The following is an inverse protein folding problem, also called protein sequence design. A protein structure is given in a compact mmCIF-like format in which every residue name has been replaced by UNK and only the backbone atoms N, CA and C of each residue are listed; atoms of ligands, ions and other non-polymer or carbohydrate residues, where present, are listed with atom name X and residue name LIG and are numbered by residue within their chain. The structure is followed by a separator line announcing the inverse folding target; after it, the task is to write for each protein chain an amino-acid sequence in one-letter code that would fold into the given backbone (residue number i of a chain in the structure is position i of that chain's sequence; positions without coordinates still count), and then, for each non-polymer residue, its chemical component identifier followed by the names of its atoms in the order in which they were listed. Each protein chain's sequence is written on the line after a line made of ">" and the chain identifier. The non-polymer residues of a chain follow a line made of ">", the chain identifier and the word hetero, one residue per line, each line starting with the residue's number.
data_IF_028487122964
#
_entry.id   IF_028487122964
#
_cell.length_a   1.000
_cell.length_b   1.000
_cell.length_c   1.000
_cell.angle_alpha   90.00
_cell.angle_beta   90.00
_cell.angle_gamma   90.00
#
_symmetry.space_group_name_H-M   'P 1'
#
loop_
_entity.id
_entity.type
_entity.pdbx_description
1 polymer ?
#
# COMPACT_ATOMS: atom_id res chain seq x y z
N UNK A 1 -21.64 -21.17 -3.72
CA UNK A 1 -21.80 -20.29 -4.83
C UNK A 1 -22.45 -18.59 -4.05
N UNK A 2 -21.63 -17.65 -4.50
CA UNK A 2 -22.36 -16.51 -3.64
C UNK A 2 -23.19 -16.23 -4.82
N UNK A 3 -23.98 -15.49 -3.99
CA UNK A 3 -25.40 -14.66 -5.21
C UNK A 3 -24.58 -13.33 -5.18
N UNK A 4 -24.28 -12.98 -6.64
CA UNK A 4 -24.24 -11.61 -7.35
C UNK A 4 -25.48 -10.70 -6.61
N UNK A 5 -24.73 -9.80 -6.21
CA UNK A 5 -25.44 -8.39 -6.18
C UNK A 5 -26.20 -7.72 -6.72
N UNK A 6 -27.72 -7.45 -6.82
CA UNK A 6 -28.40 -7.60 -8.07
C UNK A 6 -29.05 -6.02 -7.60
N UNK A 7 -29.30 -5.73 -6.13
CA UNK A 7 -29.77 -4.52 -5.75
C UNK A 7 -28.86 -3.58 -4.85
N UNK A 8 -29.80 -2.23 -4.71
CA UNK A 8 -28.99 -1.15 -3.75
C UNK A 8 -29.25 -1.73 -2.36
N UNK A 9 -29.80 -2.12 -2.10
CA UNK A 9 -30.46 -3.02 -0.57
C UNK A 9 -29.36 -3.89 0.02
N UNK A 10 -29.40 -4.78 -1.45
CA UNK A 10 -28.44 -5.88 -0.77
C UNK A 10 -26.69 -5.51 -0.86
N UNK A 11 -26.36 -4.70 -1.58
CA UNK A 11 -24.99 -3.64 -1.19
C UNK A 11 -24.90 -3.00 -0.66
N UNK A 12 -25.82 -2.72 0.16
CA UNK A 12 -25.34 -1.73 1.49
C UNK A 12 -25.61 -2.65 2.63
N UNK A 13 -26.81 -3.81 2.74
CA UNK A 13 -26.36 -5.04 3.67
C UNK A 13 -25.17 -5.47 3.24
N UNK A 14 -24.42 -5.50 2.60
CA UNK A 14 -23.39 -6.54 2.48
C UNK A 14 -21.82 -5.40 3.53
N UNK A 15 -21.83 -3.93 2.58
CA UNK A 15 -21.42 -2.94 3.23
C UNK A 15 -21.41 -3.37 5.14
N UNK A 16 -22.65 -3.36 5.31
CA UNK A 16 -22.90 -3.02 6.81
C UNK A 16 -22.45 -4.60 7.03
N UNK A 17 -22.59 -5.41 6.68
CA UNK A 17 -21.91 -7.26 7.36
C UNK A 17 -20.43 -6.82 7.50
N UNK A 18 -19.75 -5.81 6.56
CA UNK A 18 -18.62 -6.07 6.72
C UNK A 18 -17.91 -4.80 8.02
N UNK A 19 -18.52 -4.22 8.26
CA UNK A 19 -18.83 -2.95 8.84
C UNK A 19 -18.68 -3.36 10.28
N UNK A 20 -19.58 -4.71 10.37
CA UNK A 20 -19.70 -5.74 11.48
C UNK A 20 -18.44 -6.41 11.76
N UNK A 21 -18.32 -7.12 11.08
CA UNK A 21 -17.13 -8.21 10.93
C UNK A 21 -15.76 -7.06 11.21
N UNK A 22 -15.15 -6.02 10.65
CA UNK A 22 -14.08 -5.50 11.04
C UNK A 22 -14.20 -4.88 12.58
N UNK A 23 -15.43 -4.89 12.94
CA UNK A 23 -15.46 -4.20 14.33
C UNK A 23 -15.36 -5.50 15.48
N UNK A 24 -15.73 -6.41 15.13
CA UNK A 24 -15.61 -7.69 15.59
C UNK A 24 -13.77 -7.69 15.80
N UNK A 25 -13.62 -7.97 14.94
CA UNK A 25 -11.84 -8.39 14.22
C UNK A 25 -10.43 -7.35 15.20
N UNK A 26 -11.14 -5.92 15.52
CA UNK A 26 -10.45 -5.06 16.06
C UNK A 26 -9.92 -4.42 15.31
N UNK A 27 -9.71 -4.12 13.30
CA UNK A 27 -8.82 -3.76 12.68
C UNK A 27 -9.14 -2.23 12.25
N UNK A 28 -10.24 -2.05 12.31
CA UNK A 28 -10.56 0.02 12.02
C UNK A 28 -11.65 -0.19 11.19
N UNK A 29 -12.01 0.79 10.55
CA UNK A 29 -13.14 1.11 9.24
C UNK A 29 -12.70 0.56 8.06
N UNK A 30 -13.41 -0.35 7.34
CA UNK A 30 -12.64 -1.04 6.13
C UNK A 30 -12.93 0.24 5.23
N UNK A 31 -13.66 1.25 5.31
CA UNK A 31 -13.93 2.48 4.32
C UNK A 31 -13.13 3.10 4.73
N UNK A 32 -12.06 3.39 5.43
CA UNK A 32 -11.71 4.53 6.09
C UNK A 32 -9.94 4.10 5.57
N UNK A 33 -9.18 4.68 5.70
CA UNK A 33 -7.33 4.64 4.89
C UNK A 33 -7.18 3.90 4.48
N UNK A 34 -7.40 3.01 3.34
CA UNK A 34 -7.57 2.36 2.65
C UNK A 34 -7.74 0.87 3.35
N UNK A 35 -8.40 0.81 4.08
CA UNK A 35 -8.39 -0.69 5.27
C UNK A 35 -8.93 -1.48 4.82
N UNK A 36 -9.80 -1.64 3.44
CA UNK A 36 -10.52 -2.88 2.93
C UNK A 36 -9.58 -3.19 2.32
N UNK A 37 -8.86 -2.86 1.25
CA UNK A 37 -7.74 -3.21 0.75
C UNK A 37 -6.16 -3.47 1.59
N UNK A 38 -6.43 -3.06 2.75
CA UNK A 38 -5.11 -3.40 3.00
C UNK A 38 -5.71 -5.17 3.93
N UNK A 39 -6.71 -5.57 4.30
CA UNK A 39 -7.58 -6.38 4.45
C UNK A 39 -7.40 -7.51 3.05
N UNK A 40 -7.78 -7.26 2.16
CA UNK A 40 -7.61 -7.91 0.95
C UNK A 40 -6.36 -8.52 0.43
N UNK A 41 -5.43 -7.90 0.79
CA UNK A 41 -3.51 -8.06 0.60
C UNK A 41 -3.74 -8.79 1.64
N UNK A 42 -3.54 -8.39 3.11
CA UNK A 42 -3.53 -9.62 4.21
C UNK A 42 -4.27 -11.00 3.85
N UNK A 43 -5.47 -11.02 3.45
CA UNK A 43 -5.94 -12.34 3.02
C UNK A 43 -5.25 -13.18 2.15
N UNK A 44 -4.31 -12.34 1.03
CA UNK A 44 -4.46 -13.29 0.03
C UNK A 44 -3.01 -13.18 0.06
N UNK A 45 -1.97 -12.80 0.34
CA UNK A 45 -0.86 -13.03 1.18
C UNK A 45 -0.22 -13.60 2.59
N UNK A 46 -1.80 -14.55 3.06
CA UNK A 46 -1.72 -15.09 4.16
C UNK A 46 -1.43 -14.87 5.25
N UNK A 47 -1.27 -13.27 5.70
CA UNK A 47 -0.91 -12.83 6.84
C UNK A 47 -2.43 -12.18 7.57
N UNK A 48 -1.76 -11.38 8.94
CA UNK A 48 -3.09 -11.07 9.63
C UNK A 48 -3.32 -9.74 9.51
N UNK A 49 -4.29 -8.96 9.38
CA UNK A 49 -4.16 -7.50 9.79
C UNK A 49 -4.27 -7.01 10.60
N UNK A 50 -3.48 -5.89 10.57
CA UNK A 50 -3.09 -5.53 12.43
C UNK A 50 -4.13 -4.29 12.64
N UNK A 51 -4.10 -3.99 13.82
CA UNK A 51 -5.24 -2.71 14.17
C UNK A 51 -4.54 -1.45 13.58
N UNK A 52 -5.18 -0.46 13.33
CA UNK A 52 -4.81 1.24 13.15
C UNK A 52 -4.07 1.76 14.02
N UNK A 53 -3.06 2.28 13.80
CA UNK A 53 -2.24 3.25 14.48
C UNK A 53 -1.17 2.21 14.88
N UNK A 54 -0.66 1.16 14.88
CA UNK A 54 0.13 -0.01 15.40
C UNK A 54 1.49 -0.10 14.58
N UNK A 55 1.88 1.05 13.46
CA UNK A 55 2.96 0.91 12.36
C UNK A 55 2.59 0.49 11.18
N UNK A 56 3.02 -1.07 10.85
CA UNK A 56 2.64 -1.85 10.23
C UNK A 56 1.29 -2.37 10.19
N UNK A 57 0.83 -2.34 8.59
CA UNK A 57 -0.20 -3.11 7.89
C UNK A 57 -0.48 -4.55 8.21
N UNK A 58 0.41 -5.56 8.72
CA UNK A 58 0.15 -6.66 8.51
C UNK A 58 1.46 -7.33 9.40
N UNK A 59 0.64 -8.73 9.62
CA UNK A 59 1.96 -9.34 10.13
C UNK A 59 2.04 -10.79 9.86
N UNK A 60 2.97 -12.06 9.79
CA UNK A 60 2.49 -12.99 9.31
C UNK A 60 2.16 -13.81 10.36
N UNK A 61 1.30 -14.96 9.84
CA UNK A 61 0.62 -16.28 11.03
C UNK A 61 1.53 -16.51 12.23
N UNK A 62 2.80 -16.46 12.04
CA UNK A 62 4.16 -16.89 12.80
C UNK A 62 4.25 -15.64 13.66
N UNK A 63 3.94 -14.85 13.44
CA UNK A 63 4.33 -13.02 14.22
C UNK A 63 5.76 -12.58 13.68
N UNK A 64 6.45 -13.42 13.08
CA UNK A 64 7.66 -12.88 12.44
C UNK A 64 8.33 -11.87 11.40
N UNK A 65 7.22 -11.80 10.73
CA UNK A 65 7.27 -10.80 9.64
C UNK A 65 6.07 -9.65 9.63
N UNK A 66 6.74 -8.24 9.27
CA UNK A 66 5.57 -7.30 9.45
C UNK A 66 5.63 -6.87 7.74
N UNK A 67 4.44 -6.31 7.62
CA UNK A 67 4.49 -5.74 6.29
C UNK A 67 3.87 -4.34 6.03
N UNK A 68 4.24 -3.52 5.22
CA UNK A 68 3.63 -2.23 4.53
C UNK A 68 2.95 -2.62 3.59
N UNK A 69 1.87 -2.54 3.17
CA UNK A 69 0.99 -2.62 2.30
C UNK A 69 0.42 -1.33 1.30
N UNK A 70 0.44 -1.41 0.36
CA UNK A 70 0.40 0.00 -0.56
C UNK A 70 -0.45 -0.94 -2.00
N UNK A 71 -1.58 -0.01 -2.51
CA UNK A 71 -2.48 -0.45 -3.79
C UNK A 71 -2.49 0.37 -4.38
N UNK A 72 -2.88 -0.29 -5.97
CA UNK A 72 -2.64 0.64 -7.03
C UNK A 72 -3.62 0.30 -8.24
N UNK A 73 -4.59 0.99 -8.56
CA UNK A 73 -5.30 -0.37 -9.69
C UNK A 73 -4.68 -0.44 -11.11
N UNK A 74 -5.64 -1.32 -11.59
CA UNK A 74 -4.99 -1.71 -12.85
C UNK A 74 -4.90 -1.00 -13.66
N UNK A 75 -3.65 -0.18 -14.54
CA UNK A 75 -3.78 0.53 -15.38
C UNK A 75 -3.91 0.07 -16.95
N UNK A 76 -4.13 -1.52 -17.11
CA UNK A 76 -4.21 -1.81 -18.67
C UNK A 76 -2.91 -2.35 -19.44
N UNK A 77 -2.67 -2.55 -20.60
CA UNK A 77 -1.97 -2.41 -21.49
C UNK A 77 -1.36 -1.24 -22.52
N UNK A 78 -0.60 -1.11 -23.19
CA UNK A 78 -0.49 -0.12 -24.01
C UNK A 78 -1.33 -0.66 -25.21
N UNK A 79 -0.99 0.09 -26.47
CA UNK A 79 -1.39 -0.18 -27.71
C UNK A 79 -0.57 -1.58 -28.14
N UNK A 80 0.65 -1.43 -28.04
CA UNK A 80 1.66 -2.54 -28.14
C UNK A 80 0.94 -3.74 -27.17
N UNK A 81 0.09 -3.86 -26.70
CA UNK A 81 -0.04 -4.76 -25.83
C UNK A 81 1.16 -5.14 -24.46
N UNK A 82 1.40 -4.02 -24.31
CA UNK A 82 2.77 -4.33 -22.61
C UNK A 82 1.72 -3.53 -21.73
N UNK A 83 2.36 -4.14 -20.82
CA UNK A 83 1.75 -3.88 -19.35
C UNK A 83 1.96 -2.53 -18.86
N UNK A 84 1.15 -1.32 -18.77
CA UNK A 84 1.30 0.23 -17.92
C UNK A 84 2.02 0.08 -16.58
N UNK A 85 2.94 0.56 -16.77
CA UNK A 85 3.71 0.90 -14.86
C UNK A 85 2.66 1.27 -14.04
N UNK A 86 2.47 0.78 -13.47
CA UNK A 86 1.64 1.12 -11.83
C UNK A 86 3.10 1.64 -10.94
N UNK A 87 2.07 2.27 -10.00
CA UNK A 87 2.70 3.38 -8.98
C UNK A 87 1.95 3.23 -7.92
N UNK A 88 2.82 3.69 -6.68
CA UNK A 88 2.28 3.62 -5.47
C UNK A 88 3.09 4.68 -4.52
N UNK A 89 1.88 6.07 -3.71
CA UNK A 89 2.12 6.62 -3.27
C UNK A 89 2.79 6.17 -1.85
N UNK A 90 4.08 6.95 -1.58
CA UNK A 90 4.49 6.82 -0.45
C UNK A 90 4.32 8.74 0.60
N UNK A 91 3.45 8.85 1.39
CA UNK A 91 3.11 9.85 1.99
C UNK A 91 4.04 9.89 3.93
N UNK A 92 4.93 10.97 3.44
CA UNK A 92 5.84 10.92 4.29
C UNK A 92 5.25 11.13 5.99
N UNK A 93 5.82 12.75 6.20
CA UNK A 93 5.09 13.42 7.35
C UNK A 93 4.76 14.97 7.36
N UNK A 94 4.62 15.64 8.24
CA UNK A 94 4.50 17.08 8.11
C UNK A 94 6.18 17.35 8.49
N UNK A 95 6.55 18.29 7.40
CA UNK A 95 8.01 18.68 7.28
C UNK A 95 8.46 19.21 9.02
N UNK A 96 9.33 18.71 8.87
CA UNK A 96 10.29 18.57 10.26
C UNK A 96 11.23 19.93 9.94
N UNK A 97 11.80 20.55 11.19
CA UNK A 97 12.45 21.68 11.22
C UNK A 97 13.65 21.41 10.28
N UNK A 98 14.52 20.36 10.41
CA UNK A 98 15.84 20.11 10.02
C UNK A 98 15.79 19.05 8.60
N UNK A 99 16.48 18.77 8.09
CA UNK A 99 16.16 17.67 7.03
C UNK A 99 16.72 16.83 7.50
N UNK A 100 17.98 15.96 8.10
CA UNK A 100 18.24 15.27 9.43
C UNK A 100 17.07 14.61 10.21
N UNK A 101 16.33 15.62 10.91
CA UNK A 101 15.34 15.12 11.50
C UNK A 101 14.43 13.88 10.60
N UNK A 102 14.23 15.04 9.72
CA UNK A 102 12.86 14.47 8.15
C UNK A 102 13.54 12.96 7.88
N UNK A 103 14.87 12.85 7.58
CA UNK A 103 15.30 11.45 7.08
C UNK A 103 15.42 10.40 8.26
N UNK A 104 15.72 10.62 9.23
CA UNK A 104 15.59 9.71 10.16
C UNK A 104 14.48 9.21 10.06
N UNK A 105 13.46 10.40 10.50
CA UNK A 105 12.15 9.74 10.63
C UNK A 105 11.49 9.06 9.70
N UNK A 106 11.66 9.29 8.75
CA UNK A 106 11.44 8.40 7.53
C UNK A 106 12.16 7.43 6.94
N UNK A 107 13.20 7.55 7.41
CA UNK A 107 13.96 6.17 6.96
C UNK A 107 13.10 5.03 8.35
N UNK A 108 13.51 5.46 9.39
CA UNK A 108 12.77 4.68 10.39
C UNK A 108 11.36 4.35 10.02
N UNK A 109 10.84 4.90 9.38
CA UNK A 109 9.14 4.42 8.80
C UNK A 109 9.06 3.70 7.51
N UNK A 110 10.04 3.30 6.90
CA UNK A 110 10.37 2.67 5.85
C UNK A 110 11.20 1.77 6.13
N UNK A 111 11.92 1.85 7.12
CA UNK A 111 12.37 0.38 7.66
C UNK A 111 11.92 -0.24 8.72
N UNK A 112 11.13 0.16 9.19
CA UNK A 112 9.98 -0.34 9.78
C UNK A 112 9.71 -2.23 10.19
N UNK A 113 9.20 -2.20 8.60
CA UNK A 113 8.68 -3.41 7.80
C UNK A 113 9.71 -3.81 7.21
N UNK A 114 10.32 -5.60 7.27
CA UNK A 114 10.84 -6.15 6.40
C UNK A 114 10.92 -6.39 4.79
N UNK A 115 9.67 -6.13 4.23
CA UNK A 115 9.03 -5.76 2.71
C UNK A 115 7.98 -5.05 2.94
N UNK A 116 7.79 -4.15 1.59
CA UNK A 116 6.83 -3.60 1.27
C UNK A 116 5.55 -4.70 -0.02
N UNK A 117 5.08 -4.38 0.55
CA UNK A 117 4.10 -5.16 -0.08
C UNK A 117 3.01 -4.27 -1.45
N UNK A 118 3.47 -4.16 -3.11
CA UNK A 118 2.91 -2.92 -3.82
C UNK A 118 1.52 -4.18 -4.44
N UNK A 119 0.91 -3.64 -4.21
CA UNK A 119 -0.69 -4.82 -4.99
C UNK A 119 -1.25 -4.04 -5.88
N UNK A 120 -1.63 -4.84 -7.27
CA UNK A 120 -2.27 -4.04 -8.26
C UNK A 120 -3.83 -4.86 -8.22
N UNK A 121 -4.81 -3.76 -8.34
CA UNK A 121 -5.80 -4.60 -8.14
C UNK A 121 -6.88 -4.15 -9.48
N UNK A 122 -7.95 -5.11 -10.18
CA UNK A 122 -8.58 -4.46 -11.15
C UNK A 122 -10.21 -4.54 -10.58
N UNK A 123 -10.06 -3.05 -10.44
CA UNK A 123 -11.66 -3.01 -9.97
C UNK A 123 -13.29 -2.88 -10.66
N UNK A 124 -12.61 -3.38 -12.30
CA UNK A 124 -13.90 -3.76 -13.24
C UNK A 124 -14.00 -5.36 -12.76
N UNK A 125 -12.64 -6.15 -12.85
CA UNK A 125 -12.70 -7.30 -12.55
C UNK A 125 -13.16 -8.17 -10.89
N UNK A 126 -12.90 -6.95 -9.80
CA UNK A 126 -12.80 -7.07 -9.02
C UNK A 126 -12.14 -8.12 -8.34
N UNK A 127 -10.88 -8.16 -8.19
CA UNK A 127 -9.75 -8.85 -8.11
C UNK A 127 -8.56 -8.43 -8.08
N UNK A 128 -7.73 -9.48 -7.06
CA UNK A 128 -6.29 -8.93 -7.06
C UNK A 128 -5.62 -9.06 -8.54
N UNK A 129 -4.78 -8.57 -9.20
CA UNK A 129 -4.00 -8.77 -10.38
C UNK A 129 -2.43 -9.70 -10.19
N UNK A 130 -1.93 -8.80 -9.17
CA UNK A 130 -0.38 -9.38 -8.55
C UNK A 130 -0.06 -8.26 -7.47
N UNK A 131 1.00 -8.55 -6.79
CA UNK A 131 2.02 -7.80 -5.52
C UNK A 131 3.30 -8.40 -5.95
N UNK A 132 3.73 -6.87 -6.00
CA UNK A 132 5.54 -6.56 -6.01
C UNK A 132 5.60 -6.65 -4.66
N UNK A 133 6.44 -7.73 -3.82
CA UNK A 133 6.87 -7.83 -2.99
C UNK A 133 8.51 -7.27 -2.63
N UNK A 134 8.89 -6.13 -2.52
CA UNK A 134 10.17 -5.21 -2.48
C UNK A 134 10.75 -5.23 -0.88
N UNK A 135 12.33 -5.03 -1.11
CA UNK A 135 12.57 -5.15 0.59
C UNK A 135 12.74 -3.37 0.69
N UNK A 136 12.38 -3.42 1.83
CA UNK A 136 12.44 -1.93 2.64
C UNK A 136 13.72 -1.31 2.06
N UNK A 137 14.83 -1.74 2.31
CA UNK A 137 16.38 -0.72 1.84
C UNK A 137 15.89 -0.22 0.01
N UNK A 138 15.51 -1.35 -0.64
CA UNK A 138 15.63 -1.14 -1.56
C UNK A 138 14.44 0.11 -2.49
N UNK A 139 12.95 -0.27 -1.22
CA UNK A 139 12.39 1.21 -1.26
C UNK A 139 12.62 2.36 -0.61
N UNK A 140 13.99 2.73 0.41
CA UNK A 140 14.47 3.56 0.95
C UNK A 140 14.83 4.11 -0.38
N UNK A 141 15.57 3.27 -0.81
CA UNK A 141 16.84 3.90 -2.05
C UNK A 141 15.91 4.94 -2.93
N UNK A 142 14.62 4.50 -3.03
CA UNK A 142 13.64 4.79 -4.37
C UNK A 142 13.36 6.12 -3.48
N UNK A 143 12.65 5.90 -2.78
CA UNK A 143 11.94 7.42 -2.05
C UNK A 143 12.38 8.27 -1.45
N UNK A 144 13.36 8.43 -1.22
CA UNK A 144 14.13 9.24 -0.09
C UNK A 144 14.53 10.38 -0.85
N UNK A 145 15.17 10.09 -2.22
CA UNK A 145 15.54 11.14 -3.16
C UNK A 145 13.95 12.70 -3.71
N UNK A 146 13.09 11.59 -3.63
CA UNK A 146 11.33 12.36 -4.05
C UNK A 146 11.41 13.14 -2.26
N UNK A 147 11.60 12.43 -1.66
CA UNK A 147 11.02 13.35 -0.09
C UNK A 147 11.88 14.27 0.26
N UNK A 148 13.22 14.22 -0.11
CA UNK A 148 14.29 15.25 0.29
C UNK A 148 13.85 16.48 -0.87
N UNK A 149 13.94 16.42 -2.36
CA UNK A 149 13.42 16.66 -2.75
C UNK A 149 11.52 17.86 -2.68
N UNK A 150 11.09 16.58 -2.05
CA UNK A 150 9.49 17.39 -1.25
C UNK A 150 9.65 18.21 -0.45
N UNK A 151 10.94 18.13 0.45
CA UNK A 151 10.98 18.59 1.37
C UNK A 151 11.90 20.45 1.16
N UNK A 152 12.66 20.13 0.35
CA UNK A 152 13.06 21.54 -0.35
C UNK A 152 11.91 22.20 -1.22
N UNK A 153 11.49 21.59 -1.58
CA UNK A 153 10.20 22.28 -2.67
C UNK A 153 8.71 22.67 -1.67
N UNK A 154 8.78 22.47 -0.56
CA UNK A 154 8.09 23.10 0.00
C UNK A 154 7.67 24.35 0.36
N UNK A 155 5.43 24.51 0.35
CA UNK A 155 5.38 25.79 -0.29
C UNK A 155 4.04 25.92 1.05
N UNK A 156 4.18 25.83 1.74
CA UNK A 156 3.16 25.66 2.75
C UNK A 156 2.16 25.43 2.69
N UNK A 157 1.36 24.81 1.43
CA UNK A 157 -0.15 24.48 0.40
C UNK A 157 -0.11 23.35 1.37
N UNK A 158 0.69 22.14 0.86
CA UNK A 158 0.45 21.05 2.00
C UNK A 158 1.77 20.64 2.44
N UNK A 159 1.46 20.12 4.02
CA UNK A 159 2.75 20.05 4.90
C UNK A 159 3.05 19.06 5.02
N UNK A 160 2.89 17.79 3.61
CA UNK A 160 2.94 16.63 4.02
C UNK A 160 4.58 16.44 2.93
N UNK A 161 5.29 15.69 3.28
CA UNK A 161 6.45 15.30 2.78
C UNK A 161 5.71 13.61 1.53
N UNK A 162 5.65 14.02 0.35
CA UNK A 162 5.29 12.68 -0.43
C UNK A 162 6.01 12.50 -1.21
N UNK A 163 5.99 10.98 -1.59
CA UNK A 163 6.75 10.76 -3.03
C UNK A 163 5.75 9.31 -3.80
N UNK A 164 6.15 9.29 -5.08
CA UNK A 164 5.73 8.03 -5.60
C UNK A 164 6.65 6.96 -5.88
N UNK A 165 6.62 5.90 -5.90
CA UNK A 165 7.86 5.28 -6.81
C UNK A 165 6.43 4.04 -7.71
N UNK A 166 7.33 3.77 -8.68
CA UNK A 166 6.76 3.25 -9.54
C UNK A 166 7.86 1.47 -10.15
N UNK A 167 6.75 0.54 -10.98
CA UNK A 167 7.40 -0.53 -11.65
C UNK A 167 8.30 0.00 -12.88
N UNK A 168 8.36 1.03 -13.11
CA UNK A 168 9.22 1.42 -13.77
C UNK A 168 10.96 1.59 -13.38
N UNK A 169 11.01 2.14 -12.28
CA UNK A 169 11.94 2.41 -11.51
C UNK A 169 12.38 1.30 -10.72
N UNK A 170 12.01 0.38 -10.27
CA UNK A 170 12.65 -1.15 -10.01
C UNK A 170 13.43 -1.88 -10.66
N UNK A 171 12.91 -1.45 -12.43
CA UNK A 171 13.32 -2.18 -13.43
C UNK A 171 14.79 -1.17 -13.73
N UNK A 172 14.27 0.30 -14.18
CA UNK A 172 15.32 1.18 -14.39
C UNK A 172 16.77 0.90 -13.38
N UNK A 173 16.47 1.21 -12.08
CA UNK A 173 17.50 0.65 -10.96
C UNK A 173 18.10 -0.74 -10.70
N UNK A 174 17.61 -2.05 -11.53
CA UNK A 174 17.58 -3.15 -10.89
C UNK A 174 17.81 -3.99 -10.15
N UNK A 175 16.42 -3.29 -9.35
CA UNK A 175 16.35 -3.84 -8.15
C UNK A 175 15.32 -5.04 -8.02
N UNK A 176 15.70 -5.96 -7.00
CA UNK A 176 15.31 -7.24 -7.19
C UNK A 176 14.14 -7.24 -6.28
N UNK A 177 13.04 -7.94 -6.69
CA UNK A 177 11.55 -8.01 -6.16
C UNK A 177 10.97 -9.31 -6.92
N UNK A 178 10.05 -9.42 -6.10
CA UNK A 178 9.35 -11.30 -6.32
C UNK A 178 7.89 -10.46 -6.48
N UNK A 179 7.59 -11.07 -7.49
CA UNK A 179 6.28 -10.92 -8.03
C UNK A 179 5.25 -12.09 -7.53
N UNK A 180 4.15 -11.79 -6.71
CA UNK A 180 3.24 -12.56 -6.12
C UNK A 180 1.95 -12.48 -7.24
N UNK A 181 1.56 -13.45 -8.33
CA UNK A 181 -0.05 -13.42 -9.06
C UNK A 181 -0.91 -14.10 -8.04
N UNK A 182 -2.39 -13.63 -8.10
CA UNK A 182 -3.28 -13.95 -7.35
C UNK A 182 -4.33 -14.67 -8.51
#
# INVERSE_FOLDING_TARGET
>A
MTSEITTNEEAVEQILRLLRYFKKIKVGNPLKYNRGFEFLQAHFLGFELLPVGGGSDFVSKDKKKTGEGKGTEWQGLTKKGVEKSHSWSYNGTSRFDTLEEQKEYCKKKIMRDDYHYWTVFDYEEGKLVKTYKVKNVDVWSLIWTKWEKSWYNYNNKDPRIGGTVSTKELNDNNIDYEVITH
#
